data_IF_500406218301
#
_entry.id   IF_500406218301
#
_cell.length_a   1.000
_cell.length_b   1.000
_cell.length_c   1.000
_cell.angle_alpha   90.00
_cell.angle_beta   90.00
_cell.angle_gamma   90.00
#
_symmetry.space_group_name_H-M   'P 1'
#
loop_
_entity.id
_entity.type
_entity.pdbx_description
1 polymer ?
#
# COMPACT_ATOMS: atom_id res chain seq x y z
N UNK A 1 38.93 -6.07 9.51
CA UNK A 1 37.95 -5.56 8.33
C UNK A 1 37.14 -6.85 7.99
N UNK A 2 37.03 -7.98 7.58
CA UNK A 2 36.33 -9.01 6.67
C UNK A 2 35.52 -9.21 7.47
N UNK A 3 35.35 -9.65 8.95
CA UNK A 3 33.62 -9.47 9.38
C UNK A 3 32.93 -8.62 9.59
N UNK A 4 33.36 -7.57 9.51
CA UNK A 4 32.52 -6.09 9.40
C UNK A 4 31.79 -5.51 7.90
N UNK A 5 32.86 -6.01 7.12
CA UNK A 5 32.03 -5.62 5.88
C UNK A 5 30.79 -6.89 5.29
N UNK A 6 31.06 -8.32 5.68
CA UNK A 6 30.23 -9.12 5.59
C UNK A 6 29.00 -9.10 6.23
N UNK A 7 29.11 -8.08 7.42
CA UNK A 7 27.94 -8.01 8.80
C UNK A 7 27.04 -7.00 7.87
N UNK A 8 28.24 -6.22 6.79
CA UNK A 8 27.26 -4.61 6.24
C UNK A 8 26.63 -5.34 4.64
N UNK A 9 27.14 -6.21 4.61
CA UNK A 9 26.81 -6.81 2.86
C UNK A 9 25.25 -8.09 3.23
N UNK A 10 25.19 -8.61 4.01
CA UNK A 10 24.94 -9.92 4.31
C UNK A 10 23.80 -9.78 5.27
N UNK A 11 23.56 -8.67 6.12
CA UNK A 11 22.49 -8.95 7.15
C UNK A 11 21.01 -9.28 6.36
N UNK A 12 20.57 -10.18 7.34
CA UNK A 12 19.25 -10.71 7.00
C UNK A 12 18.17 -9.37 7.12
N UNK A 13 17.43 -9.39 6.04
CA UNK A 13 16.41 -8.21 6.27
C UNK A 13 14.90 -8.81 6.19
N UNK A 14 14.05 -8.01 7.22
CA UNK A 14 12.63 -8.68 7.08
C UNK A 14 11.94 -7.08 6.33
N UNK A 15 11.86 -7.06 5.65
CA UNK A 15 11.27 -6.40 4.75
C UNK A 15 9.38 -5.46 5.64
N UNK A 16 8.72 -4.65 5.52
CA UNK A 16 7.63 -4.16 5.60
C UNK A 16 6.91 -3.13 5.14
N UNK A 17 6.25 -3.57 4.34
CA UNK A 17 5.19 -3.11 3.50
C UNK A 17 3.91 -2.60 4.00
N UNK A 18 3.48 -1.14 3.96
CA UNK A 18 2.40 -0.83 4.23
C UNK A 18 1.48 -0.10 3.29
N UNK A 19 -0.08 -0.96 3.33
CA UNK A 19 -1.21 -0.30 2.84
C UNK A 19 -2.14 0.52 3.63
N UNK A 20 -2.22 1.89 3.46
CA UNK A 20 -2.78 3.00 3.50
C UNK A 20 -4.27 3.24 2.88
N UNK A 21 -5.78 3.31 3.21
CA UNK A 21 -6.56 3.57 2.05
C UNK A 21 -6.91 3.38 1.23
N UNK A 22 -7.87 3.42 0.27
CA UNK A 22 -7.63 3.02 -1.02
C UNK A 22 -7.02 2.24 -1.52
N UNK A 23 -7.24 0.64 -2.13
CA UNK A 23 -6.44 0.33 -3.00
C UNK A 23 -6.68 0.36 -4.86
N UNK A 24 -5.58 1.25 -5.13
CA UNK A 24 -5.93 1.84 -6.66
C UNK A 24 -4.36 1.53 -7.63
N UNK A 25 -4.83 1.65 -8.72
CA UNK A 25 -4.01 1.61 -9.61
C UNK A 25 -2.43 1.93 -9.85
N UNK A 26 -2.48 3.46 -8.62
CA UNK A 26 -1.51 4.08 -8.21
C UNK A 26 -0.71 3.38 -7.26
N UNK A 27 -1.41 3.06 -5.97
CA UNK A 27 -0.84 2.64 -4.90
C UNK A 27 -0.54 1.37 -5.37
N UNK A 28 -0.74 0.17 -6.97
CA UNK A 28 -0.78 -0.74 -7.03
C UNK A 28 1.17 -0.68 -7.91
N UNK A 29 0.88 0.05 -8.53
CA UNK A 29 1.77 1.00 -9.59
C UNK A 29 3.25 1.29 -8.42
N UNK A 30 2.88 1.60 -7.16
CA UNK A 30 3.84 2.39 -6.35
C UNK A 30 4.45 1.37 -5.91
N UNK A 31 4.15 0.26 -5.08
CA UNK A 31 4.11 -0.55 -4.55
C UNK A 31 5.28 -1.61 -5.01
N UNK A 32 4.13 -1.96 -6.54
CA UNK A 32 5.07 -2.80 -7.19
C UNK A 32 6.48 -2.20 -7.41
N UNK A 33 6.74 -0.86 -7.92
CA UNK A 33 8.11 -0.79 -8.26
C UNK A 33 8.97 -0.47 -6.94
N UNK A 34 8.39 -0.32 -6.00
CA UNK A 34 9.18 -0.55 -4.45
C UNK A 34 9.59 -1.77 -4.43
N UNK A 35 9.35 -3.07 -4.88
CA UNK A 35 9.28 -4.29 -4.35
C UNK A 35 10.63 -4.76 -5.54
N UNK A 36 10.29 -4.10 -6.58
CA UNK A 36 10.93 -4.37 -8.08
C UNK A 36 12.74 -3.56 -7.57
N UNK A 37 12.98 -2.61 -7.07
CA UNK A 37 13.87 -1.69 -6.66
C UNK A 37 14.30 -2.59 -6.05
N UNK A 38 13.72 -3.23 -4.77
CA UNK A 38 14.47 -3.68 -3.68
C UNK A 38 15.44 -5.08 -3.35
N UNK A 39 16.42 -5.30 -3.46
CA UNK A 39 17.50 -6.11 -3.14
C UNK A 39 16.82 -7.35 -2.43
N UNK A 40 16.59 -8.19 -3.64
CA UNK A 40 15.88 -9.57 -2.67
C UNK A 40 17.00 -10.30 -1.61
N UNK A 41 18.17 -10.33 -2.55
CA UNK A 41 18.95 -11.43 -2.08
C UNK A 41 19.48 -11.79 -0.45
N UNK A 42 19.31 -10.25 0.49
CA UNK A 42 19.24 -10.42 1.90
C UNK A 42 17.43 -10.31 2.69
N UNK A 43 16.79 -10.89 1.63
CA UNK A 43 15.30 -10.47 2.04
C UNK A 43 15.09 -11.79 2.92
N UNK A 44 14.32 -12.23 3.81
CA UNK A 44 14.24 -13.66 4.55
C UNK A 44 12.89 -13.45 5.10
N UNK A 45 11.90 -12.36 4.61
CA UNK A 45 10.28 -12.63 5.37
C UNK A 45 9.85 -10.51 5.01
N UNK A 46 8.21 -10.57 4.46
CA UNK A 46 7.69 -9.99 4.73
C UNK A 46 6.33 -9.73 5.67
N UNK A 47 6.73 -8.34 6.43
CA UNK A 47 5.48 -7.89 6.65
C UNK A 47 4.59 -7.18 6.23
N UNK A 48 3.08 -7.65 5.50
CA UNK A 48 2.79 -6.29 4.96
C UNK A 48 1.26 -5.57 6.18
N UNK A 49 1.66 -4.52 6.43
CA UNK A 49 0.98 -3.41 7.63
C UNK A 49 -0.54 -3.07 6.58
N UNK A 50 -1.88 -3.36 7.17
CA UNK A 50 -2.94 -3.14 6.47
C UNK A 50 -3.90 -2.09 7.37
N UNK A 51 -4.07 -0.84 6.40
CA UNK A 51 -4.69 0.04 7.03
C UNK A 51 -5.79 0.11 5.95
N UNK A 52 -6.61 -0.38 5.77
CA UNK A 52 -7.59 -0.42 4.17
C UNK A 52 -9.02 -0.68 4.41
N UNK A 53 -10.09 -0.13 3.69
CA UNK A 53 -11.41 -0.77 3.49
C UNK A 53 -11.42 -1.73 2.37
N UNK A 54 -10.15 -1.37 1.76
CA UNK A 54 -10.21 -2.21 0.13
C UNK A 54 -9.89 -1.11 -0.93
N UNK A 55 -10.71 -1.27 -2.62
CA UNK A 55 -10.51 -0.69 -3.25
C UNK A 55 -11.02 -1.31 -4.33
N UNK A 56 -10.47 -1.42 -5.27
CA UNK A 56 -10.75 -2.40 -6.63
C UNK A 56 -10.64 -3.61 -6.80
N UNK A 57 -11.31 -4.53 -6.67
CA UNK A 57 -11.16 -6.09 -6.34
C UNK A 57 -10.16 -6.50 -7.62
N UNK A 58 -9.84 -6.08 -8.76
CA UNK A 58 -8.83 -6.44 -9.64
C UNK A 58 -7.51 -5.67 -9.18
N UNK A 59 -7.12 -4.54 -8.42
CA UNK A 59 -6.25 -4.27 -8.23
C UNK A 59 -5.75 -4.81 -6.81
N UNK A 60 -6.55 -5.22 -5.64
CA UNK A 60 -6.36 -6.09 -4.51
C UNK A 60 -5.59 -7.52 -5.24
N UNK A 61 -6.19 -8.22 -6.72
CA UNK A 61 -5.78 -9.50 -6.44
C UNK A 61 -4.07 -9.47 -7.39
N UNK A 62 -4.44 -7.91 -8.41
CA UNK A 62 -3.01 -7.72 -8.67
C UNK A 62 -1.53 -7.64 -8.14
N UNK A 63 -2.04 -6.60 -6.74
CA UNK A 63 -1.42 -6.51 -5.59
C UNK A 63 -1.31 -8.13 -4.48
N UNK A 64 -1.85 -8.57 -5.08
CA UNK A 64 -1.44 -9.82 -4.07
C UNK A 64 -1.14 -10.88 -4.81
N UNK A 65 -1.11 -10.91 -6.31
CA UNK A 65 0.25 -12.00 -6.80
C UNK A 65 1.19 -11.20 -7.32
N UNK A 66 1.61 -9.82 -7.25
CA UNK A 66 3.05 -9.04 -7.09
C UNK A 66 3.54 -8.84 -5.96
N UNK A 67 2.87 -9.27 -4.79
CA UNK A 67 3.67 -9.94 -3.53
C UNK A 67 3.79 -11.08 -3.21
N UNK A 68 3.20 -12.07 -3.74
CA UNK A 68 3.49 -13.83 -4.00
C UNK A 68 4.64 -13.75 -5.21
N UNK A 69 4.95 -13.12 -5.71
CA UNK A 69 5.77 -13.48 -7.02
C UNK A 69 7.00 -12.55 -6.17
N UNK A 70 7.08 -11.42 -5.53
CA UNK A 70 8.14 -10.83 -5.44
C UNK A 70 8.76 -11.96 -3.87
N UNK A 71 7.52 -12.67 -3.33
CA UNK A 71 8.39 -13.10 -1.90
C UNK A 71 8.96 -14.66 -2.45
N UNK A 72 8.62 -15.63 -3.73
CA UNK A 72 8.86 -16.53 -4.50
C UNK A 72 9.40 -17.73 -2.95
N UNK A 73 8.06 -17.63 -2.20
CA UNK A 73 8.17 -18.73 -1.24
C UNK A 73 8.73 -18.34 0.36
N UNK A 74 9.35 -17.05 0.32
CA UNK A 74 9.72 -16.45 1.35
C UNK A 74 8.40 -16.36 2.56
N UNK A 75 8.25 -16.42 3.50
CA UNK A 75 7.55 -16.23 4.39
C UNK A 75 6.49 -14.75 4.29
N UNK A 76 5.23 -14.64 4.67
CA UNK A 76 4.15 -13.29 4.61
C UNK A 76 3.88 -13.01 5.91
N UNK A 77 4.37 -12.23 6.81
CA UNK A 77 3.12 -12.04 7.67
C UNK A 77 2.20 -10.99 7.67
N UNK A 78 1.08 -11.35 7.82
CA UNK A 78 -0.08 -10.25 7.40
C UNK A 78 -0.70 -9.03 8.70
N UNK A 79 -0.91 -7.96 8.86
CA UNK A 79 -1.43 -7.13 10.19
C UNK A 79 -2.26 -6.12 9.73
N UNK A 80 -3.37 -6.18 10.34
CA UNK A 80 -4.51 -5.00 10.44
C UNK A 80 -4.05 -3.97 11.65
N UNK A 81 -3.88 -3.06 11.36
CA UNK A 81 -4.09 -1.74 12.40
C UNK A 81 -4.94 -1.33 12.76
N UNK A 82 -5.63 -0.58 12.06
CA UNK A 82 -7.28 -0.16 12.35
C UNK A 82 -7.97 -0.85 11.77
N UNK A 83 -7.86 -1.12 10.66
CA UNK A 83 -9.10 -1.75 9.44
C UNK A 83 -8.22 -2.73 8.35
N UNK A 84 -8.92 -3.74 8.08
CA UNK A 84 -8.96 -4.52 6.73
C UNK A 84 -10.54 -5.20 6.62
N UNK A 85 -11.07 -3.93 6.25
CA UNK A 85 -12.26 -4.36 5.67
C UNK A 85 -12.50 -4.70 4.30
N UNK A 86 -13.51 -5.06 3.67
CA UNK A 86 -14.12 -5.06 2.15
C UNK A 86 -13.28 -6.40 1.86
N UNK A 87 -12.66 -6.20 0.21
CA UNK A 87 -11.68 -6.83 -0.55
C UNK A 87 -10.23 -6.45 0.14
N UNK A 88 -10.12 -5.18 1.04
CA UNK A 88 -8.22 -5.80 1.60
C UNK A 88 -8.57 -6.61 2.92
N UNK A 89 -9.39 -7.11 3.79
CA UNK A 89 -9.59 -8.13 3.86
C UNK A 89 -9.00 -9.75 3.39
N UNK A 90 -9.17 -9.55 2.28
CA UNK A 90 -8.58 -10.59 1.51
C UNK A 90 -7.17 -10.58 1.64
N UNK A 91 -6.60 -9.24 1.54
CA UNK A 91 -4.86 -9.17 1.84
C UNK A 91 -4.10 -9.55 3.17
N UNK A 92 -4.86 -9.27 3.84
CA UNK A 92 -5.04 -9.91 5.55
C UNK A 92 -4.88 -11.38 5.44
N UNK A 93 -5.32 -12.00 4.54
CA UNK A 93 -5.52 -13.72 4.20
C UNK A 93 -4.29 -14.08 3.58
N UNK A 94 -3.76 -13.24 3.10
CA UNK A 94 -2.57 -13.48 1.76
C UNK A 94 -1.27 -14.25 3.22
N UNK A 95 -1.14 -14.03 4.55
CA UNK A 95 -0.04 -14.31 5.30
C UNK A 95 -0.21 -15.43 5.45
N UNK A 96 1.03 -15.66 5.95
CA UNK A 96 1.18 -17.23 6.30
C UNK A 96 0.86 -17.57 7.65
N UNK A 97 0.97 -16.07 8.32
CA UNK A 97 0.29 -15.82 9.92
C UNK A 97 -0.28 -14.35 9.51
N UNK A 98 -1.71 -14.40 10.41
CA UNK A 98 -2.08 -12.89 9.96
C UNK A 98 -2.79 -12.66 11.64
N UNK A 99 -2.66 -11.18 11.46
CA UNK A 99 -2.33 -10.89 13.38
C UNK A 99 -3.27 -9.56 12.91
N UNK A 100 -4.02 -8.91 14.20
CA UNK A 100 -4.76 -7.82 14.20
C UNK A 100 -4.32 -7.43 15.84
N UNK A 101 -4.62 -5.93 15.97
CA UNK A 101 -4.74 -5.33 17.35
C UNK A 101 -6.11 -6.03 17.84
N UNK A 102 -6.40 -5.46 18.99
CA UNK A 102 -7.25 -5.75 20.02
C UNK A 102 -8.68 -4.73 19.16
N UNK A 103 -8.40 -3.66 18.63
CA UNK A 103 -9.45 -2.44 18.54
C UNK A 103 -9.51 -2.57 16.85
N UNK A 104 -8.87 -4.04 16.14
CA UNK A 104 -8.90 -3.64 14.52
C UNK A 104 -10.02 -4.27 13.85
N UNK A 105 -10.13 -3.25 13.00
CA UNK A 105 -11.99 -3.58 12.50
C UNK A 105 -11.50 -4.78 11.27
N UNK A 106 -11.99 -5.96 11.63
CA UNK A 106 -11.73 -6.61 10.36
C UNK A 106 -13.05 -7.66 10.02
N UNK A 107 -12.87 -8.06 8.71
CA UNK A 107 -14.76 -8.37 8.35
C UNK A 107 -15.13 -7.44 7.30
N UNK A 108 -16.76 -7.23 7.20
CA UNK A 108 -17.26 -6.72 6.58
C UNK A 108 -16.66 -6.47 4.64
N UNK A 109 -17.12 -7.84 4.50
CA UNK A 109 -16.60 -7.54 3.48
C UNK A 109 -17.82 -7.18 1.94
N UNK A 110 -18.50 -6.32 2.02
CA UNK A 110 -19.74 -5.84 1.66
C UNK A 110 -19.05 -4.87 0.55
N UNK A 111 -19.35 -4.55 -0.53
CA UNK A 111 -18.87 -3.47 -1.62
C UNK A 111 -20.00 -2.49 -1.43
N UNK A 112 -19.53 -1.27 -1.12
CA UNK A 112 -20.47 -0.39 -1.56
C UNK A 112 -18.99 1.30 -2.48
N UNK A 113 -20.28 1.67 -2.96
CA UNK A 113 -19.52 3.26 -3.72
C UNK A 113 -21.08 4.07 -3.34
N UNK A 114 -20.31 5.10 -3.15
CA UNK A 114 -20.08 6.62 -2.29
C UNK A 114 -20.33 7.35 -3.59
N UNK A 115 -21.16 7.92 -4.25
CA UNK A 115 -21.52 8.91 -5.47
C UNK A 115 -22.14 10.18 -5.22
N UNK A 116 -21.68 11.25 -5.43
CA UNK A 116 -22.02 12.75 -5.40
C UNK A 116 -23.20 12.68 -6.65
N UNK A 117 -23.98 13.64 -6.22
CA UNK A 117 -25.40 13.76 -7.15
C UNK A 117 -25.45 15.65 -7.23
N UNK A 118 -24.84 15.85 -8.42
CA UNK A 118 -25.11 17.46 -8.33
C UNK A 118 -25.79 17.96 -9.31
N UNK A 119 -27.53 17.05 -9.72
CA UNK A 119 -27.94 17.70 -11.09
C UNK A 119 -28.95 18.74 -10.65
N UNK A 120 -29.51 18.83 -9.08
CA UNK A 120 -30.54 19.50 -8.09
C UNK A 120 -29.73 21.11 -8.02
N UNK A 121 -28.14 20.80 -7.56
CA UNK A 121 -27.34 22.36 -7.72
C UNK A 121 -26.97 22.74 -9.04
N UNK A 122 -26.32 21.80 -10.23
CA UNK A 122 -26.42 22.49 -11.59
C UNK A 122 -27.61 23.25 -11.85
N UNK A 123 -28.87 22.78 -11.54
CA UNK A 123 -30.14 23.62 -12.22
C UNK A 123 -30.43 24.20 -11.49
N UNK A 124 -30.52 24.60 -10.05
CA UNK A 124 -30.64 25.90 -9.28
C UNK A 124 -29.46 27.01 -9.77
N UNK A 125 -28.56 26.72 -9.92
CA UNK A 125 -27.28 27.79 -10.57
C UNK A 125 -27.54 28.24 -12.47
N UNK A 126 -28.77 28.09 -12.65
CA UNK A 126 -29.00 27.68 -14.08
C UNK A 126 -27.74 27.06 -14.92
N UNK A 127 -27.06 26.13 -14.82
CA UNK A 127 -26.48 25.53 -15.25
C UNK A 127 -26.64 24.52 -16.00
N UNK A 128 -27.27 23.98 -17.17
CA UNK A 128 -27.95 23.11 -18.15
C UNK A 128 -26.60 22.15 -18.43
N UNK A 129 -26.65 21.14 -18.49
CA UNK A 129 -25.83 19.68 -19.29
C UNK A 129 -26.73 19.27 -20.15
N UNK A 130 -25.80 18.95 -21.30
CA UNK A 130 -26.19 18.48 -22.22
C UNK A 130 -25.33 16.90 -22.35
N UNK A 131 -26.10 15.63 -22.86
CA UNK A 131 -25.44 14.36 -22.69
C UNK A 131 -25.99 13.79 -24.18
N UNK A 132 -25.19 13.41 -25.32
CA UNK A 132 -25.38 12.84 -26.35
C UNK A 132 -24.58 11.17 -26.18
N UNK A 133 -25.55 10.33 -26.72
CA UNK A 133 -25.03 9.45 -26.71
C UNK A 133 -25.73 8.08 -28.19
N UNK A 134 -24.72 7.30 -28.64
CA UNK A 134 -25.12 6.60 -29.95
C UNK A 134 -25.77 5.98 -29.56
N UNK A 135 -25.99 4.88 -28.78
CA UNK A 135 -27.35 4.07 -28.46
C UNK A 135 -28.36 4.40 -27.57
N UNK A 136 -29.26 3.62 -27.74
CA UNK A 136 -30.66 3.73 -26.40
C UNK A 136 -30.02 2.59 -25.75
N UNK A 137 -29.74 1.59 -25.60
CA UNK A 137 -29.28 0.85 -24.74
C UNK A 137 -27.72 2.23 -24.19
N UNK A 138 -28.41 2.96 -23.04
CA UNK A 138 -27.69 3.46 -21.96
C UNK A 138 -27.05 2.49 -21.64
N UNK A 139 -25.62 2.11 -22.16
CA UNK A 139 -24.54 0.79 -21.50
C UNK A 139 -24.75 1.15 -19.99
N UNK A 140 -25.27 0.42 -19.12
CA UNK A 140 -25.55 0.92 -17.60
C UNK A 140 -23.83 0.99 -17.21
N UNK A 141 -23.08 0.36 -17.81
CA UNK A 141 -21.84 0.31 -17.58
C UNK A 141 -21.32 2.08 -17.56
N UNK A 142 -21.53 2.60 -18.49
CA UNK A 142 -20.80 4.24 -18.73
C UNK A 142 -21.68 5.29 -17.99
N UNK A 143 -23.40 4.92 -17.74
CA UNK A 143 -23.95 6.29 -17.72
C UNK A 143 -24.74 6.44 -16.25
N UNK A 144 -24.56 5.31 -15.40
CA UNK A 144 -25.08 4.99 -14.53
C UNK A 144 -24.06 5.85 -13.54
N UNK A 145 -22.85 5.90 -13.22
CA UNK A 145 -21.64 6.53 -12.87
C UNK A 145 -21.68 8.42 -12.72
N UNK A 146 -23.10 9.04 -14.03
CA UNK A 146 -22.53 10.71 -13.75
C UNK A 146 -23.06 11.45 -12.96
N UNK A 147 -22.21 12.09 -11.90
CA UNK A 147 -22.68 13.00 -11.24
C UNK A 147 -23.44 14.11 -11.42
N UNK A 148 -23.59 14.39 -12.93
CA UNK A 148 -24.36 15.53 -13.09
C UNK A 148 -26.20 15.46 -13.59
N UNK A 149 -26.41 14.30 -13.51
CA UNK A 149 -27.80 13.64 -13.50
C UNK A 149 -28.36 12.36 -12.72
N UNK A 150 -29.46 12.33 -11.80
CA UNK A 150 -29.95 11.45 -10.77
C UNK A 150 -29.85 10.01 -11.79
N UNK A 151 -29.95 9.24 -10.75
CA UNK A 151 -29.95 7.73 -11.24
C UNK A 151 -31.32 7.56 -11.16
N UNK A 152 -31.94 7.07 -12.20
CA UNK A 152 -33.12 6.07 -12.55
C UNK A 152 -33.67 5.15 -11.80
N UNK A 153 -34.58 4.37 -11.63
CA UNK A 153 -35.01 3.04 -10.60
C UNK A 153 -34.37 1.87 -11.34
N UNK A 154 -34.20 2.03 -12.60
CA UNK A 154 -33.32 0.49 -13.57
C UNK A 154 -32.08 1.04 -13.31
N UNK A 155 -31.58 2.05 -13.11
CA UNK A 155 -30.16 2.31 -13.05
C UNK A 155 -29.20 1.74 -11.61
N UNK A 156 -30.71 1.87 -10.64
CA UNK A 156 -30.02 1.49 -9.06
C UNK A 156 -30.18 -0.14 -9.01
N UNK A 157 -31.25 -0.57 -9.49
CA UNK A 157 -31.63 -2.34 -9.80
C UNK A 157 -30.12 -2.21 -10.34
N UNK A 158 -29.93 -2.70 -11.64
CA UNK A 158 -28.73 -2.85 -12.20
C UNK A 158 -27.57 -2.67 -11.12
N UNK A 159 -27.43 -1.22 -10.36
CA UNK A 159 -25.83 -1.10 -9.60
C UNK A 159 -26.44 -2.08 -8.43
N UNK A 160 -27.36 -2.01 -7.98
CA UNK A 160 -27.53 -3.26 -6.52
C UNK A 160 -27.00 -4.32 -7.58
N UNK A 161 -27.96 -5.20 -8.26
CA UNK A 161 -27.11 -6.53 -8.69
C UNK A 161 -25.84 -6.31 -8.81
N UNK A 162 -25.05 -5.15 -9.28
CA UNK A 162 -23.84 -5.66 -10.34
C UNK A 162 -22.67 -5.32 -9.03
N UNK A 163 -22.60 -4.60 -7.95
CA UNK A 163 -22.35 -5.12 -6.41
C UNK A 163 -22.77 -6.07 -5.47
N UNK A 164 -23.71 -6.59 -5.83
CA UNK A 164 -24.20 -7.45 -4.80
C UNK A 164 -23.58 -8.80 -5.21
N UNK A 165 -23.26 -8.94 -7.02
CA UNK A 165 -22.73 -9.86 -7.37
C UNK A 165 -20.71 -9.85 -7.31
N UNK A 166 -20.36 -8.60 -6.78
CA UNK A 166 -19.09 -8.36 -6.65
C UNK A 166 -18.80 -8.75 -5.06
N UNK A 167 -19.62 -8.15 -4.11
CA UNK A 167 -19.61 -8.68 -2.74
C UNK A 167 -19.72 -10.34 -2.33
N UNK A 168 -20.75 -10.58 -3.30
CA UNK A 168 -20.52 -12.68 -2.99
C UNK A 168 -19.09 -12.81 -3.78
N UNK A 169 -19.02 -12.31 -4.71
CA UNK A 169 -17.07 -13.32 -4.70
C UNK A 169 -16.51 -12.60 -3.94
N UNK A 170 -16.43 -11.94 -2.97
CA UNK A 170 -15.19 -10.88 -2.37
C UNK A 170 -15.32 -12.63 -1.20
N UNK A 171 -16.73 -12.35 -0.76
CA UNK A 171 -16.94 -13.51 0.30
C UNK A 171 -17.24 -14.24 0.01
N UNK A 172 -17.16 -15.14 -0.89
CA UNK A 172 -16.71 -16.36 -1.23
C UNK A 172 -15.47 -16.64 -1.19
N UNK A 173 -14.50 -15.46 -1.48
CA UNK A 173 -13.48 -16.38 -1.67
C UNK A 173 -12.82 -15.90 -0.25
N UNK A 174 -13.47 -14.61 0.89
CA UNK A 174 -12.97 -14.33 2.36
C UNK A 174 -12.84 -15.96 2.85
N UNK A 175 -14.49 -16.55 3.18
CA UNK A 175 -14.62 -17.39 3.46
C UNK A 175 -13.98 -18.66 2.92
N UNK A 176 -13.92 -18.64 1.55
CA UNK A 176 -12.72 -20.00 1.34
C UNK A 176 -11.44 -19.99 1.70
N UNK A 177 -10.63 -18.96 2.08
CA UNK A 177 -9.48 -19.17 2.46
C UNK A 177 -9.14 -19.68 3.86
N UNK A 178 -10.74 -19.03 4.37
CA UNK A 178 -10.33 -19.32 6.32
C UNK A 178 -10.83 -21.17 6.72
N UNK A 179 -11.72 -21.03 5.95
CA UNK A 179 -12.55 -22.44 6.15
C UNK A 179 -12.96 -22.95 7.26
N UNK A 180 -11.99 -24.18 7.65
CA UNK A 180 -12.61 -24.67 9.35
C UNK A 180 -11.76 -23.92 10.11
N UNK A 181 -11.18 -22.84 9.68
CA UNK A 181 -11.26 -21.51 11.20
C UNK A 181 -12.26 -20.89 11.49
N UNK A 182 -13.04 -20.33 10.31
CA UNK A 182 -14.37 -19.24 10.51
C UNK A 182 -15.00 -20.02 11.18
N UNK A 183 -15.71 -19.00 12.30
CA UNK A 183 -16.75 -20.06 13.36
C UNK A 183 -18.17 -18.88 13.11
N UNK A 184 -17.89 -18.11 12.03
CA UNK A 184 -19.51 -17.05 11.36
C UNK A 184 -20.04 -17.80 10.03
N UNK A 185 -21.39 -17.31 9.66
CA UNK A 185 -21.06 -17.65 8.56
C UNK A 185 -21.23 -16.50 7.39
N UNK A 186 -21.33 -16.81 6.24
CA UNK A 186 -21.26 -15.91 4.78
C UNK A 186 -21.76 -14.28 5.15
N UNK A 187 -22.75 -14.81 5.66
CA UNK A 187 -24.11 -13.20 5.92
C UNK A 187 -23.18 -12.66 7.25
N UNK A 188 -22.88 -12.91 8.12
CA UNK A 188 -22.67 -12.38 9.20
C UNK A 188 -21.04 -12.25 8.56
N UNK A 189 -19.97 -12.50 8.12
CA UNK A 189 -18.67 -11.67 7.48
C UNK A 189 -19.29 -11.08 6.37
N UNK A 190 -19.96 -11.23 6.10
CA UNK A 190 -20.45 -9.70 4.64
C UNK A 190 -20.64 -8.40 5.25
N UNK A 191 -21.78 -8.79 6.39
CA UNK A 191 -22.68 -7.57 6.85
C UNK A 191 -21.72 -6.88 8.43
N UNK A 192 -21.12 -7.71 8.60
CA UNK A 192 -20.21 -7.29 10.01
C UNK A 192 -19.14 -6.91 10.36
N UNK A 193 -18.68 -6.17 11.23
CA UNK A 193 -17.55 -5.85 11.55
C UNK A 193 -17.34 -6.37 12.63
N UNK A 194 -16.19 -7.06 12.74
CA UNK A 194 -15.34 -7.39 14.03
C UNK A 194 -14.40 -6.66 14.74
N UNK A 195 -14.07 -7.10 16.13
CA UNK A 195 -13.57 -6.00 16.40
C UNK A 195 -11.88 -7.18 17.18
N UNK A 196 -10.70 -6.75 16.52
CA UNK A 196 -9.59 -7.80 16.26
C UNK A 196 -9.39 -8.80 17.65
N UNK A 197 -9.78 -8.55 18.73
CA UNK A 197 -10.34 -10.15 19.34
C UNK A 197 -11.10 -11.14 19.27
N UNK A 198 -12.35 -10.44 19.05
CA UNK A 198 -13.44 -11.15 18.69
C UNK A 198 -13.07 -11.84 17.05
N UNK A 199 -12.91 -11.21 16.24
CA UNK A 199 -12.35 -11.60 15.22
C UNK A 199 -10.77 -12.52 15.45
N UNK A 200 -9.86 -12.71 16.17
CA UNK A 200 -9.39 -13.87 16.73
C UNK A 200 -10.35 -14.98 16.96
N UNK A 201 -11.01 -14.57 18.14
CA UNK A 201 -11.95 -15.69 18.80
C UNK A 201 -13.10 -16.36 17.61
N UNK A 202 -13.26 -15.78 16.62
CA UNK A 202 -14.05 -16.19 15.24
C UNK A 202 -13.15 -16.57 14.32
N UNK A 203 -11.68 -17.08 14.42
CA UNK A 203 -11.24 -17.30 13.19
C UNK A 203 -10.72 -16.76 12.15
N UNK A 204 -11.50 -15.12 12.15
CA UNK A 204 -10.97 -14.18 11.38
C UNK A 204 -9.59 -14.13 10.95
N UNK A 205 -8.99 -13.91 12.23
CA UNK A 205 -7.30 -13.76 11.96
C UNK A 205 -6.50 -14.87 13.05
N UNK A 206 -5.26 -15.03 12.90
CA UNK A 206 -4.59 -16.07 13.70
C UNK A 206 -4.77 -15.90 15.25
N UNK A 207 -4.23 -14.61 14.58
CA UNK A 207 -3.30 -13.59 16.11
C UNK A 207 -3.33 -12.76 16.78
N UNK A 208 -3.58 -12.01 18.00
CA UNK A 208 -3.23 -10.12 18.29
C UNK A 208 -2.06 -10.33 18.02
N UNK A 209 -1.23 -8.82 17.60
CA UNK A 209 -0.07 -8.53 17.89
C UNK A 209 0.10 -7.25 16.90
N UNK A 210 1.59 -6.38 17.05
CA UNK A 210 1.39 -5.22 16.32
C UNK A 210 2.63 -5.96 15.83
N UNK A 211 3.15 -5.09 14.39
CA UNK A 211 4.22 -5.76 13.58
C UNK A 211 5.80 -6.08 13.95
N UNK A 212 5.52 -4.76 15.21
CA UNK A 212 7.10 -4.56 15.32
C UNK A 212 7.55 -5.84 16.57
N UNK A 213 6.49 -6.28 17.74
CA UNK A 213 6.88 -6.70 18.18
C UNK A 213 7.08 -8.61 17.77
N UNK A 214 6.11 -8.65 16.78
CA UNK A 214 6.04 -9.98 16.08
C UNK A 214 7.11 -10.41 15.24
N UNK A 215 7.61 -9.22 14.64
CA UNK A 215 8.81 -9.29 13.39
C UNK A 215 9.98 -9.46 14.28
N UNK A 216 10.28 -8.57 15.47
CA UNK A 216 11.48 -9.04 16.39
C UNK A 216 11.42 -9.61 16.86
N UNK A 217 10.34 -10.65 17.40
CA UNK A 217 10.45 -12.07 18.16
C UNK A 217 11.02 -13.32 17.49
N UNK A 218 10.20 -12.68 16.00
CA UNK A 218 10.50 -13.73 14.70
C UNK A 218 11.69 -13.93 14.18
N UNK A 219 12.04 -12.99 14.47
CA UNK A 219 13.74 -12.48 13.52
C UNK A 219 14.44 -11.80 14.06
N UNK A 220 14.91 -11.77 15.64
CA UNK A 220 15.64 -10.91 16.45
C UNK A 220 17.04 -10.16 16.53
N UNK A 221 17.65 -11.01 14.72
CA UNK A 221 19.24 -11.18 14.28
C UNK A 221 18.70 -10.07 12.74
N UNK A 222 17.28 -10.38 12.48
CA UNK A 222 17.26 -9.69 10.98
C UNK A 222 16.85 -8.36 11.16
N UNK A 223 17.32 -7.17 10.38
CA UNK A 223 17.25 -5.57 10.28
C UNK A 223 15.84 -5.50 9.17
N UNK A 224 14.65 -4.74 10.39
CA UNK A 224 13.64 -4.24 9.69
C UNK A 224 13.77 -3.29 8.96
N UNK A 225 13.05 -3.01 7.68
CA UNK A 225 13.29 -2.31 6.77
C UNK A 225 12.09 -1.94 5.73
N UNK A 226 11.26 -0.46 6.48
CA UNK A 226 10.11 -0.30 5.65
C UNK A 226 9.95 -0.01 4.88
N UNK A 227 9.44 -0.35 3.34
CA UNK A 227 10.09 0.01 1.82
C UNK A 227 8.64 1.13 1.41
N UNK A 228 7.66 1.55 2.22
CA UNK A 228 6.82 2.53 2.00
C UNK A 228 6.62 4.15 2.72
N UNK A 229 7.43 4.35 3.15
CA UNK A 229 8.10 5.50 3.44
C UNK A 229 8.85 5.98 2.14
N UNK A 230 8.11 8.07 1.90
CA UNK A 230 9.06 8.88 0.97
C UNK A 230 10.43 9.00 1.11
N UNK A 231 11.22 7.87 1.52
CA UNK A 231 12.22 8.12 2.04
C UNK A 231 13.54 7.53 0.83
N UNK A 232 13.68 7.55 -0.34
CA UNK A 232 14.60 7.69 -1.36
C UNK A 232 15.57 8.52 -1.03
N UNK A 233 15.18 9.22 -0.19
CA UNK A 233 16.00 10.76 0.78
C UNK A 233 16.91 9.68 1.73
N UNK A 234 16.38 9.13 2.81
CA UNK A 234 17.16 9.03 3.72
C UNK A 234 18.36 8.12 3.23
N UNK A 235 18.04 7.13 2.34
CA UNK A 235 19.39 6.38 1.80
C UNK A 235 20.45 7.19 1.32
N UNK A 236 20.20 8.01 0.54
CA UNK A 236 21.12 8.93 -0.14
C UNK A 236 21.44 9.79 0.59
N UNK A 237 20.98 10.32 1.52
CA UNK A 237 21.53 10.97 2.98
C UNK A 237 21.80 10.11 3.51
N UNK A 238 21.84 8.93 4.42
CA UNK A 238 22.63 8.37 4.81
C UNK A 238 24.25 8.05 3.92
N UNK A 239 23.98 8.22 2.71
CA UNK A 239 25.60 6.96 1.70
C UNK A 239 26.19 8.74 1.96
N UNK A 240 25.28 10.01 2.13
CA UNK A 240 26.15 11.12 1.58
C UNK A 240 26.30 11.38 3.02
N UNK A 241 26.12 11.22 4.24
CA UNK A 241 26.37 11.73 5.55
C UNK A 241 27.48 10.92 5.73
N UNK A 242 27.88 9.53 5.75
CA UNK A 242 29.02 8.68 5.36
C UNK A 242 29.72 9.47 4.52
N UNK A 243 29.56 9.69 3.54
CA UNK A 243 30.67 10.38 2.46
C UNK A 243 31.11 11.68 3.32
N UNK A 244 30.33 12.65 4.00
CA UNK A 244 30.94 13.64 4.70
C UNK A 244 31.64 13.03 5.40
N UNK A 245 31.54 12.67 6.51
CA UNK A 245 32.30 11.44 7.55
C UNK A 245 33.74 11.40 6.53
N UNK A 246 33.34 10.45 6.02
CA UNK A 246 34.64 9.95 5.17
C UNK A 246 35.85 11.11 4.73
N UNK A 247 34.96 12.10 3.83
CA UNK A 247 35.82 13.54 3.55
C UNK A 247 36.32 14.34 4.78
N UNK A 248 36.03 14.07 5.98
CA UNK A 248 36.55 14.60 7.08
C UNK A 248 37.58 14.06 7.76
N UNK A 249 37.78 12.98 7.88
CA UNK A 249 38.58 11.96 7.63
C UNK A 249 40.31 12.46 7.20
N UNK A 250 41.61 11.99 8.40
CA UNK A 250 42.81 11.94 7.30
C UNK A 250 43.25 11.51 6.49
N UNK A 251 42.23 10.19 6.07
CA UNK A 251 42.70 9.63 4.91
C UNK A 251 41.99 9.69 4.16
N UNK A 252 40.69 11.07 3.53
CA UNK A 252 40.20 11.50 2.50
C UNK A 252 41.18 11.73 1.41
N UNK A 253 42.38 12.54 1.14
CA UNK A 253 43.23 13.03 0.91
C UNK A 253 43.97 11.88 0.25
N UNK A 254 43.89 10.56 0.85
CA UNK A 254 44.59 9.48 -0.09
C UNK A 254 43.69 8.91 -0.72
N UNK A 255 42.34 8.62 -1.10
CA UNK A 255 41.04 8.68 -1.36
C UNK A 255 40.92 9.29 -2.87
N UNK A 256 41.37 10.89 -2.89
CA UNK A 256 41.46 11.43 -3.96
C UNK A 256 42.59 10.80 -4.78
N UNK A 257 43.27 10.53 -4.05
CA UNK A 257 44.95 10.67 -5.02
C UNK A 257 44.68 9.29 -5.96
N UNK A 258 43.83 8.10 -4.81
CA UNK A 258 43.29 6.85 -5.73
C UNK A 258 42.25 7.26 -6.86
N UNK A 259 41.05 8.06 -6.81
CA UNK A 259 40.21 7.75 -7.95
C UNK A 259 40.81 9.22 -8.56
N UNK A 260 41.34 10.03 -8.45
CA UNK A 260 42.00 11.15 -9.67
C UNK A 260 40.80 12.06 -9.65
N UNK A 261 41.61 13.50 -9.60
CA UNK A 261 40.72 14.77 -9.26
C UNK A 261 39.64 15.00 -10.63
N UNK A 262 39.26 14.36 -11.57
CA UNK A 262 37.97 14.23 -12.64
C UNK A 262 37.05 13.64 -11.98
N UNK A 263 37.33 12.53 -10.92
CA UNK A 263 35.87 11.48 -10.34
C UNK A 263 35.31 13.02 -9.51
N UNK A 264 35.90 13.31 -8.55
CA UNK A 264 35.46 14.10 -7.37
C UNK A 264 34.99 15.45 -8.26
N UNK A 265 35.28 16.02 -9.24
CA UNK A 265 34.56 17.12 -10.16
C UNK A 265 33.25 16.69 -10.54
N UNK A 266 33.62 15.46 -10.90
CA UNK A 266 31.72 14.95 -11.60
C UNK A 266 31.03 14.87 -10.28
N UNK A 267 31.39 14.00 -9.53
CA UNK A 267 30.38 13.86 -8.56
C UNK A 267 29.85 15.42 -8.13
N UNK A 268 31.00 16.35 -7.73
CA UNK A 268 30.74 17.91 -7.41
C UNK A 268 29.81 18.61 -8.21
N UNK A 269 29.75 18.05 -9.19
CA UNK A 269 28.83 18.77 -10.46
C UNK A 269 27.36 17.72 -10.35
N UNK A 270 27.47 17.23 -9.92
CA UNK A 270 26.03 16.54 -9.62
C UNK A 270 25.40 16.78 -8.50
N UNK A 271 26.30 17.27 -7.12
CA UNK A 271 26.06 17.22 -6.18
C UNK A 271 25.35 18.97 -6.01
N UNK A 272 26.10 19.73 -6.87
CA UNK A 272 25.13 21.16 -7.33
C UNK A 272 24.33 21.11 -7.80
N UNK A 273 23.86 20.32 -8.85
CA UNK A 273 22.62 20.14 -9.85
C UNK A 273 21.85 19.83 -8.95
N UNK A 274 22.24 18.50 -7.82
CA UNK A 274 21.17 18.26 -7.14
C UNK A 274 20.98 19.38 -5.94
N UNK A 275 21.30 20.08 -5.63
CA UNK A 275 21.25 21.01 -4.23
C UNK A 275 19.76 21.90 -5.13
N UNK A 276 20.31 22.61 -6.54
CA UNK A 276 19.42 23.36 -6.78
C UNK A 276 18.35 22.72 -7.03
N UNK A 277 18.23 21.92 -7.49
CA UNK A 277 16.96 21.22 -7.58
C UNK A 277 16.17 20.97 -6.55
N UNK A 278 16.81 20.64 -5.33
CA UNK A 278 15.72 20.27 -3.61
C UNK A 278 15.43 21.66 -3.03
N UNK A 279 16.53 23.13 -3.64
CA UNK A 279 15.79 24.30 -3.44
C UNK A 279 14.55 24.86 -4.22
N UNK A 280 15.07 24.34 -5.50
CA UNK A 280 13.24 24.58 -6.45
C UNK A 280 12.02 24.27 -5.97
N UNK A 281 12.15 23.21 -5.32
CA UNK A 281 11.19 21.99 -4.85
C UNK A 281 10.72 22.87 -3.80
N UNK A 282 11.53 22.75 -2.55
CA UNK A 282 11.05 23.71 -1.80
C UNK A 282 10.68 25.20 -1.77
N UNK A 283 11.12 26.19 -3.18
CA UNK A 283 10.29 27.33 -3.30
C UNK A 283 8.90 27.05 -3.64
N UNK A 284 9.11 26.13 -4.12
CA UNK A 284 7.92 25.60 -5.34
C UNK A 284 6.37 25.39 -4.32
N UNK A 285 6.49 24.25 -3.72
CA UNK A 285 5.84 24.10 -1.96
C UNK A 285 5.54 24.66 -1.30
N UNK A 286 6.71 26.00 -1.21
CA UNK A 286 6.18 27.23 -0.31
C UNK A 286 5.52 28.12 -1.25
N UNK A 287 5.19 28.04 -2.57
CA UNK A 287 4.17 28.83 -3.52
C UNK A 287 3.00 28.32 -3.32
N UNK A 288 3.00 26.58 -3.61
CA UNK A 288 1.40 26.60 -3.08
C UNK A 288 1.15 26.51 -1.68
N UNK A 289 1.65 26.36 -0.97
CA UNK A 289 1.05 26.67 0.58
C UNK A 289 0.74 28.54 0.58
N UNK A 290 1.12 29.42 -0.55
CA UNK A 290 1.00 30.38 -0.50
C UNK A 290 -0.56 30.61 -1.06
N UNK A 291 -0.96 29.63 -1.97
CA UNK A 291 -2.05 30.13 -2.71
C UNK A 291 -3.12 29.36 -2.42
N UNK A 292 -3.36 28.66 -1.45
CA UNK A 292 -4.29 27.67 -0.55
C UNK A 292 -4.64 28.60 0.67
#
# INVERSE_FOLDING_TARGET
>A
MSQLISKIFFQKTVLVLRIQGSINSQLVSKISHQLENYNKGSVIALGLIINSQGGCPYQVEVLSKKIKSYLNGLPLYTFATEQSLGNAYQLLQLGNKSYAQNTSKIGFTQMYKNKLNFADFLQNYGINTFQYQSSQIVNHNFVVNSSIRGNSQQDMDYLDQYYGLKTKQVTDQCWTNRKEQIKINKDQLENNVFLGKEAKDLGLVDELGTYEKVLMQQYPKAKIIPINTEGKLTEYENWFNLFIKISQSRGFMGLVLLFGVKVMLKWGLIIYVWRQSVKQKKLNKQLEQQQQ
#
